data_IF_133299198142
#
_entry.id   IF_133299198142
#
_cell.length_a   1.000
_cell.length_b   1.000
_cell.length_c   1.000
_cell.angle_alpha   90.00
_cell.angle_beta   90.00
_cell.angle_gamma   90.00
#
_symmetry.space_group_name_H-M   'P 1'
#
loop_
_entity.id
_entity.type
_entity.pdbx_description
1 polymer ?
#
# COMPACT_ATOMS: atom_id res chain seq x y z
N UNK A 1 -6.96 11.88 -9.37
CA UNK A 1 -6.66 10.78 -8.33
C UNK A 1 -6.55 11.69 -7.58
N UNK A 2 -5.71 12.34 -6.63
CA UNK A 2 -5.85 12.60 -5.01
C UNK A 2 -6.89 14.04 -4.86
N UNK A 3 -7.31 14.66 -5.89
CA UNK A 3 -8.16 15.40 -5.69
C UNK A 3 -9.83 14.52 -5.80
N UNK A 4 -9.83 13.56 -6.49
CA UNK A 4 -10.86 12.85 -6.44
C UNK A 4 -11.36 11.58 -5.41
N UNK A 5 -10.04 11.41 -4.89
CA UNK A 5 -9.80 11.02 -2.99
C UNK A 5 -10.43 11.93 -2.20
N UNK A 6 -10.23 12.66 -2.03
CA UNK A 6 -10.56 13.63 -1.50
C UNK A 6 -11.52 15.05 -1.14
N UNK A 7 -12.69 14.76 -2.47
CA UNK A 7 -13.43 14.80 -2.73
C UNK A 7 -14.52 13.85 -2.40
N UNK A 8 -14.02 12.71 -2.56
CA UNK A 8 -15.24 11.43 -2.97
C UNK A 8 -14.90 10.04 -2.29
N UNK A 9 -13.62 10.00 -1.30
CA UNK A 9 -13.03 9.01 -0.72
C UNK A 9 -12.65 8.04 -1.34
N UNK A 10 -12.69 8.06 -2.88
CA UNK A 10 -12.61 7.02 -4.21
C UNK A 10 -11.27 8.07 -5.19
N UNK A 11 -10.39 7.00 -5.44
CA UNK A 11 -9.57 7.95 -6.18
C UNK A 11 -9.69 7.71 -7.87
N UNK A 12 -10.24 6.75 -7.90
CA UNK A 12 -10.97 6.37 -9.56
C UNK A 12 -12.72 6.06 -8.80
N UNK A 13 -13.76 7.63 -9.11
CA UNK A 13 -14.97 6.80 -8.28
C UNK A 13 -15.77 7.20 -9.74
N UNK A 14 -15.63 6.78 -11.06
CA UNK A 14 -15.86 7.06 -12.52
C UNK A 14 -15.02 5.69 -13.30
N UNK A 15 -15.93 4.96 -14.02
CA UNK A 15 -15.21 3.84 -14.77
C UNK A 15 -15.28 4.40 -16.04
N UNK A 16 -15.84 5.67 -16.67
CA UNK A 16 -15.40 6.26 -17.75
C UNK A 16 -14.71 7.51 -17.66
N UNK A 17 -13.72 7.98 -16.40
CA UNK A 17 -12.92 8.96 -16.79
C UNK A 17 -11.64 8.77 -17.79
N UNK A 18 -11.89 9.94 -18.80
CA UNK A 18 -11.19 10.04 -20.51
C UNK A 18 -9.35 9.51 -20.02
N UNK A 19 -9.08 10.23 -18.42
CA UNK A 19 -7.84 10.45 -18.34
C UNK A 19 -6.99 9.14 -17.85
N UNK A 20 -8.18 8.74 -17.05
CA UNK A 20 -7.02 7.75 -16.08
C UNK A 20 -7.64 5.77 -16.57
N UNK A 21 -8.61 5.73 -17.57
CA UNK A 21 -9.52 4.29 -17.79
C UNK A 21 -8.98 3.26 -16.87
N UNK A 22 -9.09 3.44 -16.01
CA UNK A 22 -8.64 2.42 -15.03
C UNK A 22 -9.24 2.67 -13.58
N UNK A 23 -9.64 1.62 -13.17
CA UNK A 23 -10.21 1.77 -11.29
C UNK A 23 -9.31 0.63 -10.70
N UNK A 24 -9.00 1.64 -9.59
CA UNK A 24 -8.29 1.49 -8.14
C UNK A 24 -9.01 0.72 -7.44
N UNK A 25 -8.94 -0.72 -7.52
CA UNK A 25 -9.76 -1.36 -6.06
C UNK A 25 -8.71 -0.97 -4.76
N UNK A 26 -9.89 -1.05 -4.22
CA UNK A 26 -9.67 -1.54 -2.46
C UNK A 26 -9.18 -2.39 -2.38
N UNK A 27 -8.01 -2.13 -0.97
CA UNK A 27 -7.55 -3.25 -0.44
C UNK A 27 -8.92 -4.57 0.16
N UNK A 28 -8.60 -5.72 -0.16
CA UNK A 28 -9.47 -6.30 0.32
C UNK A 28 -9.52 -7.02 1.96
N UNK A 29 -8.38 -7.40 2.23
CA UNK A 29 -7.45 -7.61 3.56
C UNK A 29 -6.15 -8.37 3.58
N UNK A 30 -5.74 -8.27 4.13
CA UNK A 30 -4.45 -8.62 4.72
C UNK A 30 -3.61 -9.25 3.66
N UNK A 31 -4.09 -10.32 3.01
CA UNK A 31 -3.20 -10.87 2.02
C UNK A 31 -3.75 -11.11 0.68
N UNK A 32 -4.49 -9.51 0.77
CA UNK A 32 -5.14 -9.46 -0.78
C UNK A 32 -5.32 -7.89 -1.01
N UNK A 33 -3.80 -7.62 -0.79
CA UNK A 33 -3.19 -5.98 -0.74
C UNK A 33 -3.28 -5.31 -2.62
N UNK A 34 -4.49 -5.16 -3.14
CA UNK A 34 -4.56 -4.55 -4.13
C UNK A 34 -3.87 -3.27 -4.32
N UNK A 35 -2.74 -2.93 -5.22
CA UNK A 35 -2.31 -1.43 -5.48
C UNK A 35 -2.00 -1.30 -6.75
N UNK A 36 -1.90 0.04 -7.26
CA UNK A 36 -1.61 0.88 -8.55
C UNK A 36 -0.69 0.99 -8.53
N UNK A 37 -0.25 0.55 -9.09
CA UNK A 37 1.67 1.20 -10.08
C UNK A 37 1.31 2.45 -10.88
N UNK A 38 1.91 3.52 -10.32
CA UNK A 38 1.91 5.19 -10.69
C UNK A 38 3.24 4.92 -11.49
N UNK A 39 3.29 4.94 -13.30
CA UNK A 39 4.71 5.36 -13.69
C UNK A 39 4.68 5.43 -14.96
N UNK A 40 5.04 5.29 -16.35
CA UNK A 40 4.51 5.88 -18.01
C UNK A 40 3.25 5.44 -17.87
N UNK A 41 2.72 3.78 -17.42
CA UNK A 41 1.41 3.63 -17.37
C UNK A 41 0.89 2.81 -16.08
N UNK A 42 -0.54 3.23 -16.26
CA UNK A 42 -1.38 3.04 -15.04
C UNK A 42 -1.11 1.13 -15.48
N UNK A 43 -1.16 0.65 -14.19
CA UNK A 43 -0.75 -0.92 -13.58
C UNK A 43 -1.24 -1.54 -12.48
N UNK A 44 -2.19 -2.34 -12.74
CA UNK A 44 -2.67 -2.89 -11.24
C UNK A 44 -2.09 -4.06 -10.77
N UNK A 45 -2.06 -4.56 -9.90
CA UNK A 45 -1.19 -5.26 -9.23
C UNK A 45 -1.84 -5.97 -7.67
N UNK A 46 -1.04 -7.17 -7.10
CA UNK A 46 -1.45 -7.52 -5.69
C UNK A 46 -0.30 -7.71 -5.16
N UNK A 47 -0.12 -7.64 -3.92
CA UNK A 47 0.89 -7.51 -2.85
C UNK A 47 2.14 -7.38 -3.36
N UNK A 48 2.28 -5.60 -3.37
CA UNK A 48 3.25 -5.06 -3.32
C UNK A 48 4.55 -5.46 -2.88
N UNK A 49 5.91 -6.02 -3.62
CA UNK A 49 6.99 -6.37 -3.00
C UNK A 49 6.55 -7.55 -1.97
N UNK A 50 5.89 -8.85 -2.04
CA UNK A 50 5.78 -9.70 -1.17
C UNK A 50 6.50 -10.34 -0.55
N UNK A 51 7.68 -10.60 -1.25
CA UNK A 51 8.77 -11.37 -0.59
C UNK A 51 9.79 -10.57 0.37
N UNK A 52 9.80 -9.42 -0.11
CA UNK A 52 10.39 -8.12 1.12
C UNK A 52 9.71 -8.13 2.15
N UNK A 53 8.14 -7.98 1.58
CA UNK A 53 7.34 -7.89 3.55
C UNK A 53 7.56 -9.36 4.21
N UNK A 54 7.44 -10.54 3.19
CA UNK A 54 7.66 -11.78 4.23
C UNK A 54 9.03 -11.66 4.99
N UNK A 55 9.81 -11.81 4.19
CA UNK A 55 11.45 -11.44 4.92
C UNK A 55 11.51 -10.94 5.73
N UNK A 56 10.51 -9.51 6.24
CA UNK A 56 10.74 -9.00 7.82
C UNK A 56 9.32 -8.89 8.65
N UNK A 57 8.30 -9.51 7.59
CA UNK A 57 7.47 -10.03 8.96
C UNK A 57 7.99 -11.33 9.47
N UNK A 58 9.31 -12.30 8.82
CA UNK A 58 9.53 -13.34 9.02
C UNK A 58 10.76 -12.98 10.87
N UNK A 59 11.74 -11.63 10.22
CA UNK A 59 12.58 -11.06 11.46
C UNK A 59 11.73 -10.48 12.47
N UNK A 60 10.76 -10.12 12.25
CA UNK A 60 9.82 -9.55 13.55
C UNK A 60 8.90 -10.31 14.04
N UNK A 61 9.01 -11.53 13.59
CA UNK A 61 8.01 -12.52 14.07
C UNK A 61 9.48 -13.44 15.01
N UNK A 62 10.53 -13.68 14.94
CA UNK A 62 11.55 -14.31 15.06
C UNK A 62 12.32 -13.34 16.44
N UNK A 63 12.52 -12.04 16.14
CA UNK A 63 12.91 -10.97 16.96
C UNK A 63 12.16 -9.76 17.46
N UNK A 64 10.99 -9.87 18.63
CA UNK A 64 10.15 -9.33 19.14
C UNK A 64 11.05 -7.92 19.31
N UNK A 65 11.97 -7.74 20.19
CA UNK A 65 12.54 -6.96 20.94
C UNK A 65 12.77 -6.08 19.77
N UNK A 66 13.38 -6.37 18.40
CA UNK A 66 13.74 -5.73 16.92
C UNK A 66 12.26 -4.86 16.42
N UNK A 67 11.26 -5.43 16.51
CA UNK A 67 9.85 -4.79 16.17
C UNK A 67 9.51 -3.71 16.74
N UNK A 68 10.22 -4.38 18.53
CA UNK A 68 9.71 -3.01 19.29
C UNK A 68 10.38 -1.73 19.18
N UNK A 69 11.61 -2.05 18.51
CA UNK A 69 12.76 -0.94 18.16
C UNK A 69 12.36 -0.22 17.10
N UNK A 70 12.36 -0.46 16.25
CA UNK A 70 12.02 -0.60 15.04
C UNK A 70 10.56 0.63 14.46
N UNK A 71 9.57 -0.53 15.42
CA UNK A 71 8.39 0.72 15.77
C UNK A 71 8.46 2.13 16.39
N UNK A 72 8.99 1.74 17.76
CA UNK A 72 9.56 2.99 18.61
C UNK A 72 10.33 4.23 17.69
N UNK A 73 11.34 3.69 16.83
CA UNK A 73 11.89 4.40 15.52
C UNK A 73 11.28 5.28 14.38
N UNK A 74 10.32 4.05 14.14
CA UNK A 74 9.23 4.91 13.22
C UNK A 74 8.20 5.61 13.43
N UNK A 75 7.93 6.21 15.23
CA UNK A 75 7.27 6.79 15.92
C UNK A 75 8.47 8.12 16.11
N UNK A 76 9.32 8.27 15.34
CA UNK A 76 10.43 9.22 15.77
C UNK A 76 11.50 9.23 17.20
N UNK A 77 11.11 8.52 18.24
CA UNK A 77 11.42 7.77 19.40
C UNK A 77 13.18 7.43 18.93
N UNK A 78 14.14 7.99 19.20
CA UNK A 78 15.45 7.74 19.20
C UNK A 78 15.82 7.36 20.70
N UNK A 79 16.44 6.23 20.48
CA UNK A 79 17.35 5.65 22.13
C UNK A 79 18.79 5.66 21.63
#
# INVERSE_FOLDING_TARGET
MWTNFAKYGNPTPTDNDELLQITWDSVENEKRLNFLSISSDLTKGRNPFYNRMLFWENIHKEHIVLKVITHMNDMGLKF
#
